data_IF_599884108966
#
_entry.id   IF_599884108966
#
_cell.length_a   1.000
_cell.length_b   1.000
_cell.length_c   1.000
_cell.angle_alpha   90.00
_cell.angle_beta   90.00
_cell.angle_gamma   90.00
#
_symmetry.space_group_name_H-M   'P 1'
#
loop_
_entity.id
_entity.type
_entity.pdbx_description
1 polymer ?
#
# COMPACT_ATOMS: atom_id res chain seq x y z
N UNK A 1 -14.59 4.92 16.41
CA UNK A 1 -14.31 5.79 15.55
C UNK A 1 -13.82 7.13 15.78
N UNK A 2 -14.33 7.13 16.97
CA UNK A 2 -13.42 8.51 17.72
C UNK A 2 -12.40 9.20 17.45
N UNK A 3 -11.73 7.50 17.94
CA UNK A 3 -9.66 7.87 17.54
C UNK A 3 -9.64 8.36 16.16
N UNK A 4 -10.33 7.85 15.27
CA UNK A 4 -9.83 7.86 14.07
C UNK A 4 -10.70 9.31 13.55
N UNK A 5 -11.98 9.74 13.83
CA UNK A 5 -12.70 10.57 13.24
C UNK A 5 -11.77 12.35 13.75
N UNK A 6 -11.63 11.81 15.49
CA UNK A 6 -10.25 12.98 15.98
C UNK A 6 -8.96 13.12 15.26
N UNK A 7 -8.75 12.40 14.84
CA UNK A 7 -7.17 12.38 13.44
C UNK A 7 -7.74 12.81 12.42
N UNK A 8 -8.92 13.31 12.02
CA UNK A 8 -9.58 14.10 10.55
C UNK A 8 -9.41 12.84 9.79
N UNK A 9 -9.17 11.77 9.57
CA UNK A 9 -9.54 10.24 8.66
C UNK A 9 -10.95 9.63 8.84
N UNK A 10 -11.28 9.08 7.97
CA UNK A 10 -12.73 8.60 7.14
C UNK A 10 -11.77 7.22 7.93
N UNK A 11 -13.02 6.42 8.12
CA UNK A 11 -12.57 4.45 8.38
C UNK A 11 -13.23 3.92 7.51
N UNK A 12 -12.40 3.75 5.85
CA UNK A 12 -12.86 2.63 5.00
C UNK A 12 -12.76 1.11 5.29
N UNK A 13 -11.98 0.90 6.43
CA UNK A 13 -11.71 -0.73 6.77
C UNK A 13 -13.43 -1.22 6.67
N UNK A 14 -13.78 -2.66 6.07
CA UNK A 14 -15.20 -3.50 6.49
C UNK A 14 -15.12 -3.91 8.01
N UNK A 15 -16.11 -3.85 8.28
CA UNK A 15 -16.77 -4.57 9.72
C UNK A 15 -16.29 -5.74 9.68
N UNK A 16 -16.20 -6.52 11.18
CA UNK A 16 -15.75 -7.88 11.29
C UNK A 16 -17.50 -8.16 11.01
N UNK A 17 -17.58 -9.64 10.86
CA UNK A 17 -18.98 -10.03 10.05
C UNK A 17 -19.72 -10.14 11.80
N UNK A 18 -19.05 -10.49 12.81
CA UNK A 18 -19.28 -10.92 14.37
C UNK A 18 -20.06 -9.42 14.46
N UNK A 19 -20.17 -8.27 13.87
CA UNK A 19 -20.37 -7.16 14.97
C UNK A 19 -21.47 -6.50 14.95
N UNK A 20 -21.95 -6.25 15.90
CA UNK A 20 -23.65 -6.06 16.65
C UNK A 20 -23.83 -4.56 15.98
N UNK A 21 -23.55 -3.67 15.54
CA UNK A 21 -23.66 -2.50 14.52
C UNK A 21 -22.90 -2.86 13.58
N UNK A 22 -23.59 -2.98 11.95
CA UNK A 22 -22.44 -3.59 10.82
C UNK A 22 -22.43 -1.55 10.35
N UNK A 23 -21.10 -1.12 10.13
CA UNK A 23 -20.99 -0.22 9.51
C UNK A 23 -21.55 -0.36 7.76
N UNK A 24 -21.41 0.99 7.39
CA UNK A 24 -21.05 1.38 5.41
C UNK A 24 -19.90 1.65 5.41
N UNK A 25 -19.27 0.83 4.48
CA UNK A 25 -18.01 1.40 4.01
C UNK A 25 -17.66 1.59 2.71
N UNK A 26 -16.96 2.44 2.24
CA UNK A 26 -17.13 2.30 0.76
C UNK A 26 -15.91 0.88 0.20
N UNK A 27 -16.86 0.10 -0.20
CA UNK A 27 -15.72 -1.44 -0.92
C UNK A 27 -14.60 -0.70 -1.89
N UNK A 28 -15.00 0.26 -3.20
CA UNK A 28 -14.06 0.87 -3.32
C UNK A 28 -12.81 1.26 -3.43
N UNK A 29 -13.06 2.20 -2.31
CA UNK A 29 -11.60 2.71 -1.90
C UNK A 29 -10.81 1.74 -0.51
N UNK A 30 -11.67 0.56 -0.19
CA UNK A 30 -10.94 -0.34 0.57
C UNK A 30 -10.37 -1.16 -0.52
N UNK A 31 -10.53 -1.86 -1.49
CA UNK A 31 -9.97 -2.28 -2.86
C UNK A 31 -8.41 -1.55 -3.24
N UNK A 32 -7.99 -0.24 -2.93
CA UNK A 32 -7.07 0.37 -3.57
C UNK A 32 -6.03 -0.05 -2.52
N UNK A 33 -6.57 -0.59 -1.08
CA UNK A 33 -5.21 -1.12 -0.15
C UNK A 33 -4.34 -2.02 -0.84
N UNK A 34 -4.88 -3.02 -1.83
CA UNK A 34 -4.13 -4.16 -2.11
C UNK A 34 -3.10 -3.05 -3.50
N UNK A 35 -3.30 -1.84 -3.60
CA UNK A 35 -1.82 -1.62 -3.99
C UNK A 35 -0.87 -1.11 -3.63
N UNK A 36 -1.13 -0.76 -2.13
CA UNK A 36 -0.30 -0.51 -1.56
C UNK A 36 0.45 -1.49 -0.79
N UNK A 37 -0.31 -2.85 -0.40
CA UNK A 37 -0.15 -4.02 -0.07
C UNK A 37 1.40 -4.79 -1.24
N UNK A 38 0.68 -4.55 -2.25
CA UNK A 38 1.80 -5.06 -3.90
C UNK A 38 2.70 -4.12 -3.77
N UNK A 39 2.54 -3.07 -3.44
CA UNK A 39 4.34 -2.12 -3.36
C UNK A 39 4.96 -2.70 -2.12
N UNK A 40 4.64 -2.92 -0.83
CA UNK A 40 5.46 -3.20 0.18
C UNK A 40 5.47 -4.67 -0.31
N UNK A 41 5.11 -5.16 -0.81
CA UNK A 41 5.82 -6.70 -1.16
C UNK A 41 7.13 -7.00 -2.25
N UNK A 42 6.57 -5.96 -3.39
CA UNK A 42 7.83 -6.03 -3.60
C UNK A 42 8.50 -4.88 -3.40
N UNK A 43 8.45 -4.62 -2.40
CA UNK A 43 9.43 -3.74 -1.41
C UNK A 43 10.50 -4.80 -0.82
N UNK A 44 9.99 -6.00 -0.35
CA UNK A 44 10.13 -7.05 0.41
C UNK A 44 11.01 -8.47 -0.38
N UNK A 45 10.82 -8.13 -1.31
CA UNK A 45 11.71 -8.74 -2.73
C UNK A 45 13.43 -8.50 -2.06
N UNK A 46 13.52 -7.07 -2.10
CA UNK A 46 14.98 -6.63 -1.44
C UNK A 46 15.31 -7.19 0.00
N UNK A 47 16.09 -8.35 -0.51
CA UNK A 47 16.60 -9.33 1.53
C UNK A 47 16.79 -8.71 2.74
N UNK A 48 17.63 -7.80 2.09
CA UNK A 48 18.27 -6.49 2.94
C UNK A 48 17.31 -5.94 3.73
N UNK A 49 15.78 -5.04 3.06
CA UNK A 49 14.98 -4.61 3.32
C UNK A 49 13.85 -5.40 4.21
N UNK A 50 14.05 -6.56 3.71
CA UNK A 50 12.73 -7.58 4.34
C UNK A 50 13.79 -8.10 5.83
N UNK A 51 14.74 -8.19 5.72
CA UNK A 51 15.28 -8.81 7.05
C UNK A 51 15.96 -7.63 8.12
N UNK A 52 16.09 -6.38 7.78
CA UNK A 52 16.30 -5.18 8.71
C UNK A 52 17.78 -5.58 8.78
N UNK A 53 19.04 -6.15 7.81
CA UNK A 53 20.07 -5.96 8.14
C UNK A 53 20.63 -4.81 8.27
N UNK A 54 20.71 -3.61 8.40
CA UNK A 54 21.16 -2.62 8.21
C UNK A 54 20.65 -2.30 10.05
N UNK A 55 21.95 -2.07 10.84
CA UNK A 55 22.16 -1.86 12.38
C UNK A 55 21.58 -0.19 12.24
N UNK A 56 22.16 0.26 11.39
CA UNK A 56 22.10 1.84 11.22
C UNK A 56 20.55 2.18 11.07
N UNK A 57 19.81 2.97 11.61
CA UNK A 57 18.86 3.81 11.19
C UNK A 57 18.78 4.30 9.78
N UNK A 58 20.17 4.95 9.42
CA UNK A 58 20.49 6.03 8.49
C UNK A 58 20.62 4.99 6.98
N UNK A 59 21.60 3.93 7.25
CA UNK A 59 21.57 3.15 6.07
C UNK A 59 20.24 1.90 6.01
N UNK A 60 19.56 1.75 6.40
CA UNK A 60 17.87 0.90 6.11
C UNK A 60 17.43 1.93 5.51
N UNK A 61 16.90 3.52 5.76
CA UNK A 61 16.58 4.52 4.90
C UNK A 61 17.22 4.84 3.72
N UNK A 62 18.13 4.73 3.82
CA UNK A 62 19.05 4.82 2.43
C UNK A 62 18.52 3.36 1.30
N UNK A 63 18.60 2.28 2.02
CA UNK A 63 18.11 1.43 1.41
C UNK A 63 16.97 0.90 1.07
N UNK A 64 16.44 1.40 1.79
CA UNK A 64 15.05 1.44 1.70
C UNK A 64 14.56 2.18 0.72
N UNK A 65 14.75 3.78 0.43
CA UNK A 65 14.84 5.04 -0.70
C UNK A 65 15.14 4.43 -1.93
N UNK A 66 16.41 3.82 -2.11
CA UNK A 66 16.65 2.85 -3.00
C UNK A 66 15.74 1.82 -3.89
N UNK A 67 15.37 0.86 -3.06
CA UNK A 67 14.81 0.08 -3.33
C UNK A 67 13.19 0.37 -3.93
N UNK A 68 12.79 1.78 -3.49
CA UNK A 68 11.60 2.20 -3.47
C UNK A 68 11.68 2.87 -4.97
N UNK A 69 12.71 3.51 -5.68
CA UNK A 69 13.17 4.63 -6.06
C UNK A 69 13.01 3.23 -7.76
N UNK A 70 13.63 1.99 -7.30
CA UNK A 70 14.40 1.21 -8.36
C UNK A 70 12.64 0.47 -8.98
N UNK A 71 11.88 0.02 -7.38
CA UNK A 71 10.41 -0.34 -7.44
C UNK A 71 9.57 0.38 -8.73
N UNK A 72 9.66 1.79 -8.44
CA UNK A 72 9.11 2.86 -9.33
C UNK A 72 9.38 2.88 -10.49
N UNK A 73 10.45 3.13 -10.77
CA UNK A 73 10.69 2.92 -12.59
C UNK A 73 10.74 1.91 -13.27
N UNK A 74 10.99 0.81 -11.94
CA UNK A 74 10.25 -0.55 -13.19
C UNK A 74 9.05 -0.85 -13.29
N UNK A 75 7.85 0.00 -12.71
CA UNK A 75 7.09 0.06 -12.17
C UNK A 75 6.10 0.94 -13.98
N UNK A 76 6.84 1.82 -14.38
CA UNK A 76 6.58 2.96 -15.12
C UNK A 76 6.66 2.05 -16.23
N UNK A 77 7.96 1.10 -16.96
CA UNK A 77 8.25 0.37 -17.82
C UNK A 77 7.55 -0.46 -18.56
N UNK A 78 6.95 -1.32 -17.65
CA UNK A 78 5.99 -2.58 -17.67
C UNK A 78 4.48 -2.37 -17.44
N UNK A 79 4.12 -1.55 -17.30
CA UNK A 79 2.82 -0.58 -17.59
C UNK A 79 2.16 -1.26 -19.05
N UNK A 80 1.45 -2.36 -19.88
CA UNK A 80 0.79 -1.80 -20.09
C UNK A 80 -0.27 -1.29 -20.76
N UNK A 81 -0.49 0.33 -21.10
CA UNK A 81 -1.11 1.04 -21.56
C UNK A 81 -2.74 0.31 -20.47
N UNK A 82 -3.79 0.79 -20.06
CA UNK A 82 -4.78 0.41 -19.22
C UNK A 82 -5.59 0.98 -20.77
N UNK A 83 -6.16 -0.39 -21.00
CA UNK A 83 -7.28 -0.10 -22.27
C UNK A 83 -8.36 0.76 -21.50
N UNK A 84 -8.76 2.63 -22.09
CA UNK A 84 -9.61 3.06 -22.08
C UNK A 84 -11.10 2.53 -22.46
N UNK A 85 -11.89 3.08 -21.43
CA UNK A 85 -13.37 2.69 -22.32
C UNK A 85 -13.64 2.90 -24.02
N UNK A 86 -12.82 3.98 -24.31
CA UNK A 86 -12.69 4.67 -25.76
C UNK A 86 -11.94 3.28 -26.64
N UNK A 87 -11.39 2.56 -26.14
CA UNK A 87 -10.47 1.13 -27.18
C UNK A 87 -11.28 -0.03 -27.59
N UNK A 88 -13.08 -0.32 -27.42
CA UNK A 88 -13.84 -0.55 -28.06
C UNK A 88 -15.26 -0.16 -29.14
#
# INVERSE_FOLDING_TARGET
LIFVEGQGATAVIPPRSNRRVIRTYDREVYKRKNLIERAFNKLKNWRRVATRYDRRSLYFMATLQLAAAVTWSTSLSISPRVPTITDM
#
